data_IF_826388183178
#
_entry.id   IF_826388183178
#
_cell.length_a   1.000
_cell.length_b   1.000
_cell.length_c   1.000
_cell.angle_alpha   90.00
_cell.angle_beta   90.00
_cell.angle_gamma   90.00
#
_symmetry.space_group_name_H-M   'P 1'
#
loop_
_entity.id
_entity.type
_entity.pdbx_description
1 polymer ?
#
# COMPACT_ATOMS: atom_id res chain seq x y z
N UNK A 1 11.97 2.31 -8.71
CA UNK A 1 11.45 3.53 -9.46
C UNK A 1 10.89 4.21 -8.73
N UNK A 2 10.26 3.93 -7.35
CA UNK A 2 9.54 4.77 -6.39
C UNK A 2 10.76 5.32 -5.69
N UNK A 3 11.64 4.47 -5.13
CA UNK A 3 13.46 5.07 -4.83
C UNK A 3 13.98 5.97 -4.64
N UNK A 4 13.93 6.11 -6.52
CA UNK A 4 14.26 7.32 -7.14
C UNK A 4 13.74 9.01 -6.89
N UNK A 5 12.16 8.45 -6.84
CA UNK A 5 11.02 9.43 -6.30
C UNK A 5 11.94 10.28 -5.18
N UNK A 6 12.22 9.38 -4.04
CA UNK A 6 12.11 10.20 -2.43
C UNK A 6 13.70 10.56 -2.82
N UNK A 7 14.30 9.76 -3.38
CA UNK A 7 15.78 10.79 -3.12
C UNK A 7 16.03 12.09 -4.30
N UNK A 8 15.29 12.05 -5.34
CA UNK A 8 15.49 13.52 -5.74
C UNK A 8 14.12 14.57 -5.43
N UNK A 9 13.35 13.84 -5.04
CA UNK A 9 12.17 14.88 -4.61
C UNK A 9 11.55 15.33 -3.30
N UNK A 10 11.93 14.06 -2.26
CA UNK A 10 11.69 14.43 -1.04
C UNK A 10 12.93 14.11 0.25
N UNK A 11 14.27 13.50 0.09
CA UNK A 11 15.15 13.60 1.32
C UNK A 11 15.97 15.35 1.07
N UNK A 12 15.59 15.32 2.81
CA UNK A 12 16.03 16.46 2.95
C UNK A 12 15.40 17.75 2.80
N UNK A 13 14.11 17.42 2.23
CA UNK A 13 12.86 18.68 2.28
C UNK A 13 12.35 18.63 3.64
N UNK A 14 12.22 19.95 4.18
CA UNK A 14 11.75 20.28 5.35
C UNK A 14 10.33 19.47 6.10
N UNK A 15 9.76 18.92 6.97
CA UNK A 15 8.80 18.47 7.43
C UNK A 15 7.12 19.40 6.73
N UNK A 16 6.87 18.47 6.58
CA UNK A 16 5.07 19.45 5.47
C UNK A 16 5.25 20.27 4.18
N UNK A 17 6.74 20.35 3.69
CA UNK A 17 6.85 21.55 2.76
C UNK A 17 6.15 20.56 1.26
N UNK A 18 5.53 21.77 0.79
CA UNK A 18 5.36 21.13 -0.94
C UNK A 18 6.67 20.26 -1.72
N UNK A 19 6.01 19.79 -2.29
CA UNK A 19 6.18 18.67 -3.15
C UNK A 19 5.91 18.46 -4.64
N UNK A 20 6.50 19.03 -5.35
CA UNK A 20 6.42 18.33 -7.50
C UNK A 20 5.43 16.99 -6.82
N UNK A 21 4.55 17.45 -7.85
CA UNK A 21 3.56 16.31 -7.92
C UNK A 21 3.65 14.94 -9.30
N UNK A 22 4.67 13.93 -8.63
CA UNK A 22 4.83 12.68 -9.38
C UNK A 22 5.00 11.32 -9.16
N UNK A 23 4.43 11.00 -10.25
CA UNK A 23 3.76 9.25 -10.15
C UNK A 23 4.90 8.79 -10.89
N UNK A 24 5.54 7.41 -10.07
CA UNK A 24 5.73 6.11 -10.32
C UNK A 24 5.44 5.38 -10.03
N UNK A 25 5.25 4.65 -11.20
CA UNK A 25 4.57 2.50 -11.17
C UNK A 25 5.14 1.83 -10.24
N UNK A 26 4.88 1.39 -9.01
CA UNK A 26 5.29 0.06 -8.45
C UNK A 26 5.05 -0.97 -8.73
N UNK A 27 4.36 -1.68 -9.04
CA UNK A 27 4.05 -3.00 -9.64
C UNK A 27 2.59 -2.72 -10.54
N UNK A 28 2.75 -4.43 -11.31
CA UNK A 28 1.18 -4.59 -11.55
C UNK A 28 0.63 -5.50 -10.69
N UNK A 29 -0.67 -5.42 -10.16
CA UNK A 29 -1.36 -6.55 -9.52
C UNK A 29 -1.16 -7.82 -9.89
N UNK A 30 -1.05 -8.80 -9.13
CA UNK A 30 -1.13 -10.23 -9.73
C UNK A 30 -2.12 -10.88 -10.39
N UNK A 31 -2.51 -11.79 -10.69
CA UNK A 31 -3.50 -12.07 -11.73
C UNK A 31 -4.28 -12.66 -10.47
N UNK A 32 -4.37 -12.87 -9.33
CA UNK A 32 -5.83 -13.56 -8.72
C UNK A 32 -5.58 -12.23 -7.90
N UNK A 33 -5.26 -11.46 -7.71
CA UNK A 33 -5.51 -9.95 -6.80
C UNK A 33 -6.23 -9.43 -8.01
N UNK A 34 -6.03 -9.14 -9.08
CA UNK A 34 -7.11 -8.90 -10.11
C UNK A 34 -8.20 -9.16 -10.44
N UNK A 35 -8.34 -10.39 -10.58
CA UNK A 35 -9.43 -11.37 -10.62
C UNK A 35 -10.56 -10.84 -9.45
N UNK A 36 -10.06 -11.27 -8.17
CA UNK A 36 -10.75 -11.57 -7.13
C UNK A 36 -11.55 -9.84 -6.41
N UNK A 37 -10.56 -8.49 -7.07
CA UNK A 37 -11.03 -7.53 -7.15
C UNK A 37 -11.24 -6.69 -8.33
N UNK A 38 -11.94 -7.46 -9.32
CA UNK A 38 -12.08 -6.83 -10.52
C UNK A 38 -11.23 -5.97 -11.28
N UNK A 39 -9.75 -5.65 -10.96
CA UNK A 39 -8.90 -4.46 -11.24
C UNK A 39 -8.05 -4.93 -13.11
N UNK A 40 -8.52 -3.73 -14.01
CA UNK A 40 -8.22 -3.97 -14.87
C UNK A 40 -7.69 -2.97 -15.61
N UNK A 41 -5.94 -2.22 -16.26
CA UNK A 41 -5.10 -3.24 -16.24
C UNK A 41 -4.10 -3.56 -14.86
N UNK A 42 -4.61 -2.78 -13.72
CA UNK A 42 -4.13 -3.65 -12.38
C UNK A 42 -3.13 -2.45 -11.62
N UNK A 43 -2.65 -1.59 -12.74
CA UNK A 43 -1.13 -1.39 -12.59
C UNK A 43 -1.55 -0.13 -11.28
N UNK A 44 -0.35 -0.09 -10.28
CA UNK A 44 -0.30 0.55 -9.26
C UNK A 44 1.26 1.68 -9.15
N UNK A 45 0.66 2.51 -8.69
CA UNK A 45 1.34 3.69 -8.58
C UNK A 45 1.51 4.44 -7.18
N UNK A 46 2.28 4.97 -6.70
CA UNK A 46 2.52 6.09 -5.83
C UNK A 46 3.17 7.40 -6.40
N UNK A 47 2.81 8.37 -5.44
CA UNK A 47 3.32 9.22 -5.84
C UNK A 47 3.74 10.51 -4.92
N UNK A 48 4.84 11.00 -5.12
CA UNK A 48 5.78 11.91 -4.18
C UNK A 48 4.81 12.27 -3.11
N UNK A 49 3.56 13.29 -2.78
CA UNK A 49 2.66 13.17 -1.81
C UNK A 49 2.34 12.40 -1.10
N UNK A 50 2.42 11.41 -1.48
CA UNK A 50 2.70 10.01 -0.69
C UNK A 50 3.07 9.56 -0.18
N UNK A 51 4.68 9.66 -0.88
CA UNK A 51 6.28 9.80 -0.27
C UNK A 51 6.10 10.38 0.72
N UNK A 52 6.20 12.00 0.55
CA UNK A 52 6.40 12.59 1.40
C UNK A 52 5.74 12.55 2.42
N UNK A 53 4.35 12.09 2.88
CA UNK A 53 3.20 11.84 3.69
C UNK A 53 4.23 10.78 4.54
N UNK A 54 4.35 9.73 4.25
CA UNK A 54 5.05 8.60 4.68
C UNK A 54 6.21 8.87 5.34
N UNK A 55 6.90 9.26 4.50
CA UNK A 55 8.24 10.25 5.36
C UNK A 55 8.29 11.56 6.27
N UNK A 56 7.42 12.32 6.48
CA UNK A 56 7.18 12.74 7.38
C UNK A 56 7.01 12.26 8.46
N UNK A 57 5.44 11.25 8.52
CA UNK A 57 4.81 10.38 9.31
C UNK A 57 5.26 9.36 10.03
N UNK A 58 6.26 8.72 9.31
CA UNK A 58 7.08 7.29 9.69
C UNK A 58 8.08 7.81 11.22
N UNK A 59 8.35 6.90 11.60
CA UNK A 59 10.13 6.68 11.51
C UNK A 59 10.55 6.49 10.59
N UNK A 60 12.44 6.80 11.03
CA UNK A 60 12.67 6.52 9.19
C UNK A 60 13.39 4.40 9.28
N UNK A 61 13.45 3.88 10.23
CA UNK A 61 13.14 2.46 9.92
C UNK A 61 11.62 1.66 9.46
N UNK A 62 10.76 2.57 9.83
CA UNK A 62 9.36 2.27 9.31
C UNK A 62 9.51 2.90 7.93
N UNK A 63 9.50 3.72 7.76
CA UNK A 63 9.90 4.04 6.29
C UNK A 63 10.42 3.69 5.07
N UNK A 64 11.42 3.16 5.90
CA UNK A 64 12.51 2.47 4.84
C UNK A 64 11.97 1.18 4.66
N UNK A 65 11.35 0.33 5.68
CA UNK A 65 10.92 -1.04 5.43
C UNK A 65 9.46 -0.95 4.82
N UNK A 66 8.84 0.28 4.66
CA UNK A 66 7.67 0.21 3.97
C UNK A 66 8.09 0.49 2.33
N UNK A 67 9.12 1.52 2.29
CA UNK A 67 9.54 2.00 0.83
C UNK A 67 9.76 0.39 0.01
N UNK A 68 11.06 0.28 0.88
CA UNK A 68 11.98 -1.27 0.40
C UNK A 68 10.92 -2.67 -0.37
N UNK A 69 9.68 -2.89 0.45
CA UNK A 69 9.04 -3.94 0.96
C UNK A 69 7.57 -3.40 -0.26
N UNK A 70 7.26 -2.24 -0.44
CA UNK A 70 6.09 -1.93 -1.16
C UNK A 70 5.31 -2.70 -1.89
N UNK A 71 6.55 -2.84 -3.12
CA UNK A 71 6.12 -4.14 -4.22
C UNK A 71 5.55 -4.93 -3.80
N UNK A 72 6.07 -5.80 -2.89
CA UNK A 72 6.12 -7.03 -1.89
C UNK A 72 4.44 -7.01 -1.75
N UNK A 73 4.23 -6.34 -0.78
CA UNK A 73 3.15 -5.88 0.38
C UNK A 73 1.97 -5.71 -1.02
N UNK A 74 2.00 -5.08 -1.96
CA UNK A 74 1.14 -4.45 -2.78
C UNK A 74 0.74 -5.70 -3.99
N UNK A 75 2.17 -6.43 -4.83
CA UNK A 75 1.44 -7.73 -5.52
C UNK A 75 1.41 -8.79 -4.87
N UNK A 76 1.85 -8.89 -3.54
CA UNK A 76 1.70 -10.11 -3.00
C UNK A 76 1.12 -10.19 -1.68
N UNK A 77 0.12 -9.68 -1.32
CA UNK A 77 -0.43 -9.28 0.17
C UNK A 77 -0.86 -10.77 0.57
N UNK A 78 -0.76 -10.88 2.26
CA UNK A 78 -1.44 -12.02 2.42
C UNK A 78 -2.97 -12.26 2.58
N UNK A 79 -3.71 -10.65 2.79
CA UNK A 79 -5.06 -10.58 2.95
C UNK A 79 -5.01 -9.27 2.40
N UNK A 80 -6.40 -8.80 2.13
CA UNK A 80 -6.96 -7.63 1.63
C UNK A 80 -8.74 -7.17 2.17
N UNK A 81 -8.29 -6.57 2.73
CA UNK A 81 -9.73 -5.80 3.77
C UNK A 81 -10.21 -4.62 2.43
N UNK A 82 -11.25 -4.43 2.82
CA UNK A 82 -12.00 -3.04 2.77
C UNK A 82 -11.94 -1.89 3.94
N UNK A 83 -11.89 -0.96 3.03
CA UNK A 83 -11.05 -0.04 4.05
C UNK A 83 -12.82 0.37 4.31
N UNK A 84 -12.19 1.00 5.67
CA UNK A 84 -13.93 1.95 6.54
C UNK A 84 -14.44 3.21 6.08
N UNK A 85 -15.78 2.68 6.03
CA UNK A 85 -16.62 3.71 5.42
C UNK A 85 -16.18 5.25 5.74
N UNK A 86 -15.54 5.79 6.99
CA UNK A 86 -14.75 7.24 7.20
C UNK A 86 -13.39 7.48 6.24
N UNK A 87 -13.21 7.00 5.50
CA UNK A 87 -11.80 6.87 5.07
C UNK A 87 -11.75 7.11 3.69
N UNK A 88 -10.64 7.43 3.09
CA UNK A 88 -10.20 7.62 1.86
C UNK A 88 -9.29 6.14 1.67
N UNK A 89 -9.36 6.04 0.09
CA UNK A 89 -9.33 4.56 -0.25
C UNK A 89 -10.03 3.17 -0.12
N UNK A 90 -9.99 2.67 -0.89
CA UNK A 90 -11.30 1.58 -0.87
C UNK A 90 -10.68 0.12 -0.53
N UNK A 91 -9.36 -0.41 0.06
CA UNK A 91 -8.98 -1.35 0.25
C UNK A 91 -7.77 -1.28 0.84
N UNK A 92 -7.29 -1.87 1.61
CA UNK A 92 -6.58 -2.22 2.71
C UNK A 92 -5.90 -3.87 2.35
N UNK A 93 -4.07 -3.44 1.51
CA UNK A 93 -3.49 -5.04 1.47
C UNK A 93 -2.92 -5.43 2.73
N UNK A 94 -2.47 -6.26 3.05
CA UNK A 94 -1.94 -6.34 3.93
C UNK A 94 -1.09 -7.51 4.07
N UNK A 95 0.55 -7.02 4.30
CA UNK A 95 1.22 -8.51 4.68
C UNK A 95 1.93 -8.37 5.85
N UNK A 96 2.51 -9.55 6.28
CA UNK A 96 3.30 -9.90 7.04
C UNK A 96 4.82 -9.79 7.03
N UNK A 97 6.08 -8.89 7.51
CA UNK A 97 6.64 -8.57 7.22
C UNK A 97 7.96 -8.99 8.82
N UNK A 98 8.82 -9.97 9.11
CA UNK A 98 9.49 -10.24 10.38
C UNK A 98 8.22 -10.34 11.54
N UNK A 99 6.94 -11.15 11.42
CA UNK A 99 6.30 -11.24 12.34
C UNK A 99 5.04 -10.13 12.63
N UNK A 100 5.34 -9.22 12.25
CA UNK A 100 4.27 -7.62 11.72
C UNK A 100 4.04 -7.28 10.60
N UNK A 101 2.68 -6.95 10.70
CA UNK A 101 1.76 -6.90 9.77
C UNK A 101 1.89 -5.16 9.39
N UNK A 102 1.92 -5.28 8.20
CA UNK A 102 2.31 -4.04 7.40
C UNK A 102 0.96 -3.65 6.41
N UNK A 103 0.63 -2.46 6.53
CA UNK A 103 -1.20 -2.20 5.63
C UNK A 103 -0.87 -1.20 4.97
N UNK A 104 -0.97 -1.17 3.59
CA UNK A 104 -1.01 -0.52 2.39
C UNK A 104 -2.63 -0.21 1.73
N UNK A 105 -2.57 1.10 2.09
CA UNK A 105 -4.28 1.12 1.51
C UNK A 105 -4.15 1.63 -0.04
N UNK A 106 -4.70 1.52 -0.82
CA UNK A 106 -4.82 1.87 -2.44
C UNK A 106 -6.46 2.06 -2.60
N UNK A 107 -6.28 3.33 -3.62
CA UNK A 107 -7.74 3.85 -4.07
C UNK A 107 -7.65 3.31 -5.64
N UNK A 108 -9.08 3.05 -6.30
CA UNK A 108 -8.95 2.97 -7.61
C UNK A 108 -9.30 4.69 -8.46
N UNK A 109 -8.65 4.56 -9.30
CA UNK A 109 -9.31 6.54 -10.11
C UNK A 109 -9.31 5.77 -11.02
N UNK A 110 -10.87 6.84 -12.00
CA UNK A 110 -11.30 7.04 -12.83
C UNK A 110 -10.70 6.00 -14.30
N UNK A 111 -9.52 6.65 -13.96
CA UNK A 111 -8.65 5.93 -15.38
C UNK A 111 -8.13 4.07 -15.40
N UNK A 112 -8.76 4.06 -14.31
CA UNK A 112 -8.51 2.48 -13.79
C UNK A 112 -6.62 2.00 -13.77
N UNK A 113 -6.89 3.42 -13.20
CA UNK A 113 -5.42 3.40 -12.37
C UNK A 113 -5.21 3.19 -11.03
N UNK A 114 -4.64 2.65 -10.21
CA UNK A 114 -4.46 2.20 -8.48
C UNK A 114 -3.59 3.09 -8.32
N UNK A 115 -3.80 3.76 -7.13
CA UNK A 115 -2.55 4.76 -6.43
C UNK A 115 -2.85 4.25 -5.10
N UNK A 116 -1.46 4.37 -4.45
CA UNK A 116 -1.27 3.90 -2.96
C UNK A 116 -1.33 5.33 -2.14
N UNK A 117 -2.04 5.45 -1.19
CA UNK A 117 -2.54 6.33 -0.21
C UNK A 117 -1.83 6.60 0.67
N UNK A 118 -1.82 5.49 1.30
CA UNK A 118 -0.85 5.43 3.11
C UNK A 118 -0.07 4.06 3.16
N UNK A 119 0.63 4.13 3.83
CA UNK A 119 0.91 2.84 4.34
C UNK A 119 1.85 2.99 5.85
N UNK A 120 1.65 2.14 6.79
CA UNK A 120 2.00 1.69 7.71
C UNK A 120 2.42 0.84 8.62
N UNK A 121 3.01 0.57 9.67
CA UNK A 121 3.17 -0.75 10.42
C UNK A 121 1.47 -0.89 11.96
N UNK A 122 0.83 -1.86 11.57
CA UNK A 122 -0.02 -2.69 12.75
C UNK A 122 0.60 -2.58 14.40
N UNK A 123 -0.10 -1.82 14.86
CA UNK A 123 0.86 -1.72 16.31
C UNK A 123 -0.05 -2.72 16.97
N UNK A 124 -1.79 -3.21 17.00
CA UNK A 124 -2.16 -3.69 17.45
C UNK A 124 -3.14 -4.80 16.88
N UNK A 125 -3.25 -5.99 17.67
CA UNK A 125 -3.81 -6.97 16.42
C UNK A 125 -5.38 -6.71 16.30
N UNK A 126 -5.81 -5.81 17.55
CA UNK A 126 -6.90 -5.19 16.94
C UNK A 126 -7.49 -4.74 16.29
N UNK A 127 -6.40 -3.81 15.31
CA UNK A 127 -6.99 -3.13 14.40
C UNK A 127 -7.55 -3.02 13.44
N UNK A 128 -7.49 -4.32 13.03
CA UNK A 128 -8.15 -4.87 11.52
C UNK A 128 -9.57 -5.56 12.17
N UNK A 129 -9.63 -5.57 13.31
CA UNK A 129 -11.01 -6.32 13.92
C UNK A 129 -12.29 -6.00 13.35
N UNK A 130 -12.27 -4.51 13.22
CA UNK A 130 -13.75 -4.44 12.30
C UNK A 130 -13.58 -3.93 11.09
N UNK A 131 -12.09 -4.44 10.36
CA UNK A 131 -12.37 -4.64 8.69
C UNK A 131 -12.78 -5.52 8.21
N UNK A 132 -13.77 -5.49 7.50
CA UNK A 132 -14.10 -6.53 6.54
C UNK A 132 -13.49 -7.16 5.42
N UNK A 133 -12.76 -8.39 5.75
CA UNK A 133 -12.18 -8.98 4.54
C UNK A 133 -12.78 -9.96 3.75
N UNK A 134 -12.16 -9.19 2.46
CA UNK A 134 -12.62 -9.39 1.57
C UNK A 134 -11.85 -11.03 0.41
N UNK A 135 -10.18 -10.63 1.27
CA UNK A 135 -9.45 -12.30 -0.01
C UNK A 135 -8.49 -12.28 1.24
N UNK A 136 -7.96 -13.46 1.05
CA UNK A 136 -6.97 -14.14 1.77
C UNK A 136 -6.09 -15.52 1.34
N UNK A 137 -4.79 -15.18 1.31
CA UNK A 137 -4.07 -15.97 0.68
C UNK A 137 -4.09 -17.92 1.42
N UNK A 138 -4.57 -17.41 3.00
CA UNK A 138 -4.79 -18.55 3.57
C UNK A 138 -5.76 -19.35 3.51
N UNK A 139 -6.63 -18.82 2.77
CA UNK A 139 -8.15 -19.54 2.78
C UNK A 139 -8.44 -20.82 1.08
N UNK A 140 -7.50 -20.70 0.75
CA UNK A 140 -7.36 -22.04 -0.28
C UNK A 140 -7.25 -23.43 0.49
N UNK A 141 -8.47 -24.29 0.82
CA UNK A 141 -8.72 -25.16 1.08
C UNK A 141 -7.36 -26.13 0.27
N UNK A 142 -6.94 -26.32 1.47
CA UNK A 142 -5.93 -27.84 0.58
C UNK A 142 -7.06 -28.60 -0.20
N UNK A 143 -6.71 -28.90 -1.61
CA UNK A 143 -7.54 -29.86 -2.28
C UNK A 143 -7.31 -31.37 -1.44
N UNK A 144 -8.20 -32.37 -0.57
CA UNK A 144 -8.65 -33.14 -0.31
C UNK A 144 -8.07 -34.31 -1.27
#
# INVERSE_FOLDING_TARGET
MHRFLYEQHIKGTPEKSLVVDKKALVCHLSKSVKNDLGFYPGKVYINTKVLKHLYDKRPAEEFDCIVTNLKSIVKHPDSIYENKDSKRAGLCLIKQINNTDYIVCIEALEDNEIIIVTSFRVRKASYLKDYKLLWSWRGGNPSS
#
